data_IF_905757687484
#
_entry.id   IF_905757687484
#
_cell.length_a   1.000
_cell.length_b   1.000
_cell.length_c   1.000
_cell.angle_alpha   90.00
_cell.angle_beta   90.00
_cell.angle_gamma   90.00
#
_symmetry.space_group_name_H-M   'P 1'
#
loop_
_entity.id
_entity.type
_entity.pdbx_description
1 polymer ?
#
# COMPACT_ATOMS: atom_id res chain seq x y z
N UNK A 1 -0.18 -7.23 4.92
CA UNK A 1 -0.98 -5.80 4.82
C UNK A 1 -2.27 -5.70 4.60
N UNK A 2 -2.89 -4.51 4.99
CA UNK A 2 -4.21 -4.48 4.67
C UNK A 2 -4.60 -3.78 3.68
N UNK A 3 -5.75 -4.23 2.21
CA UNK A 3 -6.01 -3.26 1.67
C UNK A 3 -7.53 -3.22 1.52
N UNK A 4 -7.73 -1.73 1.69
CA UNK A 4 -9.43 -1.59 0.92
C UNK A 4 -9.60 -0.38 0.28
N UNK A 5 -10.86 -0.68 -0.29
CA UNK A 5 -11.24 0.07 -1.06
C UNK A 5 -12.20 1.72 0.22
N UNK A 6 -11.67 3.15 -0.28
CA UNK A 6 -12.86 3.47 0.40
C UNK A 6 -14.84 3.90 0.06
N UNK A 7 -14.81 3.79 1.07
CA UNK A 7 -16.10 3.76 0.92
C UNK A 7 -17.35 5.00 0.56
N UNK A 8 -15.94 6.17 0.72
CA UNK A 8 -16.46 7.68 0.43
C UNK A 8 -15.57 8.49 -0.33
N UNK A 9 -14.30 7.78 -1.21
CA UNK A 9 -13.53 8.55 -2.07
C UNK A 9 -13.18 7.25 -3.30
N UNK A 10 -12.68 7.35 -4.42
CA UNK A 10 -12.04 6.52 -5.62
C UNK A 10 -10.77 6.47 -4.79
N UNK A 11 -10.65 5.69 -3.94
CA UNK A 11 -9.10 5.41 -3.32
C UNK A 11 -9.10 3.98 -2.83
N UNK A 12 -7.58 3.40 -2.36
CA UNK A 12 -7.45 2.14 -2.05
C UNK A 12 -6.55 2.80 -1.05
N UNK A 13 -7.03 2.57 0.11
CA UNK A 13 -6.08 2.52 1.52
C UNK A 13 -5.32 1.29 2.11
N UNK A 14 -3.73 1.41 1.70
CA UNK A 14 -3.13 0.28 2.44
C UNK A 14 -2.59 0.54 3.77
N UNK A 15 -2.30 -0.85 4.42
CA UNK A 15 -1.72 -0.64 5.51
C UNK A 15 -0.98 -1.40 6.08
N UNK A 16 0.33 -1.22 6.37
CA UNK A 16 1.52 -2.12 6.72
C UNK A 16 1.91 -2.51 8.27
N UNK A 17 2.06 -3.19 8.71
CA UNK A 17 2.56 -3.21 10.10
C UNK A 17 3.61 -4.54 10.08
N UNK A 18 4.74 -3.80 10.28
CA UNK A 18 5.52 -4.99 10.76
C UNK A 18 6.89 -4.72 12.65
N UNK A 19 7.02 -5.78 12.83
CA UNK A 19 7.83 -5.59 14.24
C UNK A 19 9.29 -4.77 14.26
N UNK A 20 9.69 -5.11 13.05
CA UNK A 20 11.16 -4.37 12.77
C UNK A 20 10.50 -3.37 11.38
N UNK A 21 11.75 -2.35 11.42
CA UNK A 21 11.67 -1.32 10.01
C UNK A 21 11.55 -1.59 8.91
N UNK A 22 12.69 -3.08 9.08
CA UNK A 22 12.90 -3.85 7.58
C UNK A 22 11.97 -4.78 7.32
N UNK A 23 11.45 -5.73 8.27
CA UNK A 23 9.96 -6.06 8.16
C UNK A 23 9.07 -5.41 7.42
N UNK A 24 8.61 -4.43 7.92
CA UNK A 24 8.01 -3.04 7.43
C UNK A 24 7.99 -2.84 6.04
N UNK A 25 9.18 -2.37 5.68
CA UNK A 25 9.97 -2.01 4.10
C UNK A 25 9.70 -3.17 3.26
N UNK A 26 10.48 -4.58 3.55
CA UNK A 26 9.59 -5.67 2.78
C UNK A 26 8.45 -5.88 2.50
N UNK A 27 7.54 -5.62 3.04
CA UNK A 27 6.08 -6.08 3.11
C UNK A 27 5.54 -5.09 2.10
N UNK A 28 5.81 -3.58 2.70
CA UNK A 28 5.59 -2.49 1.45
C UNK A 28 6.19 -2.47 0.02
N UNK A 29 7.22 -2.76 0.20
CA UNK A 29 7.78 -3.13 -1.48
C UNK A 29 7.45 -4.18 -2.18
N UNK A 30 6.63 -5.37 -1.39
CA UNK A 30 6.14 -6.64 -2.09
C UNK A 30 5.08 -6.10 -2.73
N UNK A 31 4.04 -5.55 -1.85
CA UNK A 31 2.71 -5.32 -1.86
C UNK A 31 2.29 -4.24 -3.54
N UNK A 32 3.44 -3.17 -2.90
CA UNK A 32 3.51 -2.19 -4.02
C UNK A 32 4.08 -3.01 -5.71
N UNK A 33 4.72 -3.61 -5.50
CA UNK A 33 5.02 -4.98 -6.88
C UNK A 33 4.27 -4.94 -7.00
N UNK A 34 3.33 -5.90 -6.64
CA UNK A 34 2.23 -6.38 -6.73
C UNK A 34 1.08 -5.55 -7.24
N UNK A 35 0.73 -4.45 -6.49
CA UNK A 35 -0.01 -3.61 -7.51
C UNK A 35 0.51 -3.29 -8.51
N UNK A 36 1.48 -2.65 -9.18
CA UNK A 36 2.04 -2.44 -10.21
C UNK A 36 2.14 -3.67 -11.15
N UNK A 37 1.76 -4.26 -10.82
CA UNK A 37 1.54 -5.54 -11.86
C UNK A 37 0.26 -5.77 -12.40
N UNK A 38 -1.06 -5.13 -11.35
CA UNK A 38 -2.50 -5.18 -11.50
C UNK A 38 -2.56 -4.35 -12.28
N UNK A 39 -2.14 -2.74 -11.94
CA UNK A 39 -2.44 -1.26 -12.01
C UNK A 39 -0.89 -0.57 -12.34
N UNK A 40 -0.43 -0.99 -13.39
CA UNK A 40 0.78 0.08 -13.50
C UNK A 40 0.54 1.43 -13.62
N UNK A 41 -0.06 1.80 -13.66
CA UNK A 41 -0.62 3.44 -14.15
C UNK A 41 -1.01 4.14 -12.26
N UNK A 42 -0.92 3.22 -10.93
CA UNK A 42 -1.15 3.68 -10.24
C UNK A 42 -0.17 4.51 -9.10
N UNK A 43 -0.96 5.74 -9.10
CA UNK A 43 -0.68 6.89 -7.99
C UNK A 43 -0.54 6.63 -6.71
N UNK A 44 1.26 6.29 -5.95
CA UNK A 44 0.69 5.93 -4.63
C UNK A 44 1.47 7.16 -4.19
N UNK A 45 0.51 7.79 -2.84
CA UNK A 45 1.00 8.64 -2.09
C UNK A 45 0.62 8.68 -0.54
N UNK A 46 2.20 8.67 -0.42
CA UNK A 46 2.32 8.62 1.70
C UNK A 46 1.12 9.22 1.74
N UNK A 47 1.05 8.49 3.14
CA UNK A 47 -0.18 9.26 4.04
C UNK A 47 -0.41 10.42 4.64
N UNK A 48 -1.18 11.28 4.27
CA UNK A 48 -1.10 12.44 5.43
C UNK A 48 -1.32 12.62 6.20
N UNK A 49 -0.29 12.35 7.34
CA UNK A 49 -0.87 12.58 9.07
C UNK A 49 -0.43 13.79 9.67
#
# INVERSE_FOLDING_TARGET
GLIRASNTTPVLVLRFEGHTQDAMQRIESDMLALLRRVKPDAQIEAAAH
#
